data_IF_368698082921
#
_entry.id   IF_368698082921
#
_cell.length_a   1.000
_cell.length_b   1.000
_cell.length_c   1.000
_cell.angle_alpha   90.00
_cell.angle_beta   90.00
_cell.angle_gamma   90.00
#
_symmetry.space_group_name_H-M   'P 1'
#
loop_
_entity.id
_entity.type
_entity.pdbx_description
1 polymer ?
#
# COMPACT_ATOMS: atom_id res chain seq x y z
N UNK A 1 -22.20 -21.11 68.05
CA UNK A 1 -22.25 -20.50 66.79
C UNK A 1 -21.37 -21.20 65.71
N UNK A 2 -21.39 -22.57 65.66
CA UNK A 2 -22.51 -22.76 64.72
C UNK A 2 -22.50 -22.09 63.09
N UNK A 3 -21.89 -22.65 62.10
CA UNK A 3 -22.56 -22.97 61.10
C UNK A 3 -21.62 -23.43 60.16
N UNK A 4 -21.48 -24.80 59.98
CA UNK A 4 -20.93 -25.53 58.70
C UNK A 4 -21.58 -25.50 57.71
N UNK A 5 -20.83 -26.14 56.63
CA UNK A 5 -21.58 -26.76 55.13
C UNK A 5 -20.74 -25.90 54.16
N UNK A 6 -19.99 -26.54 53.18
CA UNK A 6 -19.71 -27.85 52.35
C UNK A 6 -20.62 -26.95 51.23
N UNK A 7 -19.62 -26.90 49.92
CA UNK A 7 -18.60 -28.36 49.47
C UNK A 7 -18.71 -27.65 47.59
N UNK A 8 -17.57 -28.15 47.49
CA UNK A 8 -17.50 -27.20 45.87
C UNK A 8 -16.90 -28.88 45.45
N UNK A 9 -17.31 -29.94 45.07
CA UNK A 9 -16.93 -31.28 44.73
C UNK A 9 -17.24 -30.77 43.08
N UNK A 10 -15.92 -31.77 42.65
CA UNK A 10 -15.33 -32.05 41.15
C UNK A 10 -15.81 -33.07 40.10
N UNK A 11 -17.09 -32.19 39.22
CA UNK A 11 -17.20 -32.81 38.38
C UNK A 11 -16.80 -32.74 36.87
N UNK A 12 -16.03 -33.10 36.50
CA UNK A 12 -15.98 -33.59 34.59
C UNK A 12 -17.71 -34.11 33.72
N UNK A 13 -18.01 -32.98 33.42
CA UNK A 13 -19.14 -33.64 32.84
C UNK A 13 -18.62 -33.16 30.89
N UNK A 14 -18.39 -34.36 30.35
CA UNK A 14 -18.27 -34.43 28.91
C UNK A 14 -19.54 -33.17 28.34
N UNK A 15 -19.25 -32.53 27.53
CA UNK A 15 -19.74 -31.85 26.45
C UNK A 15 -19.61 -32.55 25.44
N UNK A 16 -20.46 -33.20 24.94
CA UNK A 16 -20.72 -34.03 23.53
C UNK A 16 -21.18 -32.91 22.45
N UNK A 17 -19.54 -33.20 21.44
CA UNK A 17 -20.51 -32.26 20.02
C UNK A 17 -22.15 -32.42 19.75
N UNK A 18 -22.55 -31.32 19.28
CA UNK A 18 -23.80 -31.24 19.29
C UNK A 18 -24.20 -31.36 17.55
N UNK A 19 -24.95 -32.19 17.30
CA UNK A 19 -25.33 -33.04 15.81
C UNK A 19 -26.40 -32.09 15.21
N UNK A 20 -25.86 -31.06 14.39
CA UNK A 20 -26.86 -30.25 13.71
C UNK A 20 -27.39 -30.92 13.10
N UNK A 21 -29.13 -31.14 13.44
CA UNK A 21 -30.31 -31.92 12.55
C UNK A 21 -30.27 -30.85 11.44
N UNK A 22 -30.53 -31.52 10.54
CA UNK A 22 -30.97 -31.20 8.95
C UNK A 22 -32.31 -30.67 8.95
N UNK A 23 -32.92 -29.34 8.78
CA UNK A 23 -34.51 -29.21 8.66
C UNK A 23 -34.46 -29.15 7.17
N UNK A 24 -35.62 -29.59 7.05
CA UNK A 24 -36.42 -30.05 6.27
C UNK A 24 -36.76 -28.78 5.30
N UNK A 25 -36.38 -28.91 4.05
CA UNK A 25 -37.75 -28.49 2.85
C UNK A 25 -38.66 -28.57 3.06
N UNK A 26 -39.79 -27.10 3.19
CA UNK A 26 -41.24 -27.13 2.39
C UNK A 26 -41.20 -25.59 2.40
N UNK A 27 -41.23 -24.44 1.24
CA UNK A 27 -41.91 -24.20 0.91
C UNK A 27 -42.84 -22.96 1.66
N UNK A 28 -42.60 -21.56 1.33
CA UNK A 28 -43.39 -20.68 1.30
C UNK A 28 -42.77 -19.65 0.90
N UNK A 29 -43.51 -19.03 -0.37
CA UNK A 29 -43.61 -17.54 -0.13
C UNK A 29 -42.87 -16.70 -1.20
N UNK A 30 -42.75 -16.28 -2.48
CA UNK A 30 -42.10 -15.08 -2.91
C UNK A 30 -42.18 -14.12 -2.21
N UNK A 31 -41.08 -13.66 -2.27
CA UNK A 31 -41.07 -11.96 -1.61
C UNK A 31 -38.84 -12.24 -1.98
N UNK A 32 -38.95 -11.17 -2.72
CA UNK A 32 -37.31 -10.66 -3.25
C UNK A 32 -37.12 -9.94 -1.87
N UNK A 33 -36.06 -10.51 -1.57
CA UNK A 33 -35.32 -9.50 -0.79
C UNK A 33 -34.57 -8.88 -1.06
N UNK A 34 -34.77 -7.22 -0.31
CA UNK A 34 -33.48 -6.41 -0.68
C UNK A 34 -32.15 -6.53 -0.81
N UNK A 35 -32.33 -7.39 -0.04
CA UNK A 35 -30.61 -8.08 0.23
C UNK A 35 -29.39 -8.64 -0.69
N UNK A 36 -30.08 -8.99 -2.04
CA UNK A 36 -29.11 -9.77 -3.07
C UNK A 36 -28.96 -8.50 -3.80
N UNK A 37 -28.84 -7.16 -3.90
CA UNK A 37 -29.00 -5.63 -4.35
C UNK A 37 -27.76 -4.95 -3.84
N UNK A 38 -27.68 -5.45 -2.46
CA UNK A 38 -26.41 -5.14 -1.95
C UNK A 38 -25.68 -5.76 -2.01
N UNK A 39 -25.66 -7.37 -2.10
CA UNK A 39 -24.79 -8.22 -2.10
C UNK A 39 -23.56 -8.23 -3.74
N UNK A 40 -24.99 -7.99 -4.48
CA UNK A 40 -24.69 -7.61 -6.10
C UNK A 40 -23.81 -6.55 -6.42
N UNK A 41 -23.88 -5.72 -5.14
CA UNK A 41 -23.03 -4.14 -5.11
C UNK A 41 -21.55 -4.66 -4.41
N UNK A 42 -21.65 -5.64 -4.07
CA UNK A 42 -19.85 -6.15 -3.33
C UNK A 42 -19.35 -6.65 -4.21
N UNK A 43 -19.47 -7.27 -5.02
CA UNK A 43 -19.10 -7.65 -6.08
C UNK A 43 -18.65 -7.26 -7.74
N UNK A 44 -17.41 -7.30 -8.04
CA UNK A 44 -16.78 -7.22 -9.36
C UNK A 44 -16.99 -7.92 -10.44
N UNK A 45 -18.03 -8.15 -11.39
CA UNK A 45 -18.15 -8.99 -12.63
C UNK A 45 -17.27 -8.29 -13.31
N UNK A 46 -16.65 -9.10 -14.25
CA UNK A 46 -15.69 -9.32 -15.36
C UNK A 46 -16.71 -9.34 -16.33
N UNK A 47 -17.84 -8.97 -16.91
CA UNK A 47 -18.65 -9.09 -17.98
C UNK A 47 -17.65 -8.82 -19.54
N UNK A 48 -17.49 -9.51 -20.58
CA UNK A 48 -17.08 -9.34 -21.87
C UNK A 48 -15.40 -9.42 -21.57
N UNK A 49 -14.79 -9.82 -20.67
CA UNK A 49 -13.34 -9.79 -20.62
C UNK A 49 -13.34 -11.20 -21.01
N UNK A 50 -11.91 -11.28 -21.37
CA UNK A 50 -11.53 -12.87 -22.28
C UNK A 50 -10.88 -13.51 -20.90
N UNK A 51 -10.91 -14.82 -21.13
CA UNK A 51 -10.78 -15.71 -19.89
C UNK A 51 -9.31 -15.51 -19.32
N UNK A 52 -7.83 -14.86 -20.00
CA UNK A 52 -7.04 -14.40 -19.45
C UNK A 52 -7.21 -13.56 -18.44
N UNK A 53 -7.92 -12.00 -18.87
CA UNK A 53 -7.84 -11.31 -17.91
C UNK A 53 -8.53 -11.07 -16.73
N UNK A 54 -9.76 -12.32 -17.12
CA UNK A 54 -10.43 -13.03 -15.53
C UNK A 54 -9.48 -13.88 -14.71
N UNK A 55 -8.66 -14.36 -15.56
CA UNK A 55 -7.30 -15.08 -14.36
C UNK A 55 -6.63 -14.53 -14.15
N UNK A 56 -5.91 -13.29 -14.35
CA UNK A 56 -4.98 -11.97 -14.33
C UNK A 56 -5.57 -11.56 -13.03
N UNK A 57 -6.95 -10.98 -13.31
CA UNK A 57 -7.69 -10.23 -12.11
C UNK A 57 -7.65 -11.39 -10.76
N UNK A 58 -8.13 -12.63 -11.04
CA UNK A 58 -8.01 -13.46 -9.69
C UNK A 58 -6.25 -13.27 -9.17
N UNK A 59 -5.14 -13.70 -9.78
CA UNK A 59 -4.08 -13.92 -9.74
C UNK A 59 -3.80 -12.61 -8.67
N UNK A 60 -3.99 -11.52 -9.02
CA UNK A 60 -4.10 -10.32 -8.91
C UNK A 60 -4.55 -10.03 -7.04
N UNK A 61 -5.95 -10.29 -7.14
CA UNK A 61 -6.05 -10.29 -6.30
C UNK A 61 -5.87 -11.24 -4.96
N UNK A 62 -5.67 -12.64 -5.64
CA UNK A 62 -5.30 -13.44 -4.57
C UNK A 62 -4.13 -13.22 -3.71
N UNK A 63 -3.10 -12.51 -4.58
CA UNK A 63 -1.38 -11.73 -4.14
C UNK A 63 -2.17 -10.80 -3.26
N UNK A 64 -2.98 -9.74 -2.96
CA UNK A 64 -3.10 -8.93 -1.91
C UNK A 64 -3.21 -9.59 -0.98
N UNK A 65 -4.32 -11.22 -0.82
CA UNK A 65 -4.35 -11.80 0.61
C UNK A 65 -3.03 -12.28 0.99
N UNK A 66 -2.03 -12.40 0.31
CA UNK A 66 -1.11 -13.04 0.72
C UNK A 66 -0.03 -11.85 1.83
N UNK A 67 0.20 -12.44 3.22
CA UNK A 67 1.45 -11.61 3.91
C UNK A 67 2.57 -11.42 3.12
N UNK A 68 3.24 -10.11 3.46
CA UNK A 68 4.38 -9.66 2.78
C UNK A 68 5.17 -10.93 3.21
N UNK A 69 6.14 -11.07 2.28
CA UNK A 69 7.37 -12.30 2.26
C UNK A 69 8.31 -11.65 3.38
N UNK A 70 8.38 -12.14 4.34
CA UNK A 70 8.90 -11.86 5.52
C UNK A 70 10.48 -10.73 5.44
N UNK A 71 11.35 -11.40 4.17
CA UNK A 71 12.17 -10.28 3.93
C UNK A 71 11.72 -8.18 3.58
N UNK A 72 10.37 -8.56 3.11
CA UNK A 72 9.99 -7.35 3.23
C UNK A 72 9.39 -6.93 4.21
N UNK A 73 9.19 -7.80 5.21
CA UNK A 73 8.79 -6.43 6.98
C UNK A 73 10.12 -6.22 6.82
N UNK A 74 9.82 -5.18 7.88
CA UNK A 74 10.62 -4.14 8.46
C UNK A 74 10.77 -4.56 9.72
N UNK A 75 10.49 -5.15 10.21
CA UNK A 75 10.62 -5.88 12.01
C UNK A 75 10.22 -7.19 10.96
N UNK A 76 11.69 -7.92 11.45
CA UNK A 76 11.91 -9.40 11.67
C UNK A 76 11.27 -9.83 12.43
N UNK A 77 10.58 -11.34 12.53
CA UNK A 77 9.76 -11.54 13.37
C UNK A 77 10.93 -12.48 14.28
N UNK A 78 11.63 -12.70 13.52
CA UNK A 78 12.92 -13.17 15.20
C UNK A 78 13.95 -11.79 15.56
N UNK A 79 13.83 -10.65 15.76
CA UNK A 79 14.86 -10.27 16.67
C UNK A 79 15.49 -9.81 17.81
N UNK A 80 16.01 -11.46 18.09
CA UNK A 80 16.86 -11.99 19.28
C UNK A 80 17.90 -10.57 19.52
N UNK A 81 18.03 -9.88 18.28
CA UNK A 81 19.32 -8.60 18.34
C UNK A 81 18.85 -7.53 19.21
N UNK A 82 17.50 -7.39 19.66
CA UNK A 82 17.33 -6.38 20.43
C UNK A 82 18.37 -5.77 21.41
N UNK A 83 19.03 -5.32 21.60
CA UNK A 83 19.87 -4.75 22.53
C UNK A 83 18.43 -4.42 23.88
N UNK A 84 18.64 -4.44 25.17
CA UNK A 84 17.73 -4.22 25.89
C UNK A 84 17.63 -2.44 25.79
N UNK A 85 16.57 -2.58 25.60
CA UNK A 85 16.34 -0.82 25.73
C UNK A 85 16.14 -0.50 26.88
N UNK A 86 16.97 0.45 27.53
CA UNK A 86 16.90 0.87 28.46
C UNK A 86 15.83 1.23 29.21
N UNK A 87 15.45 0.65 30.05
CA UNK A 87 13.84 1.68 30.58
C UNK A 87 14.13 2.28 31.60
N UNK A 88 13.87 3.91 31.73
CA UNK A 88 13.97 4.41 32.69
C UNK A 88 13.45 4.01 34.05
N UNK A 89 14.31 3.38 35.36
CA UNK A 89 14.00 2.92 36.29
C UNK A 89 12.71 3.68 36.93
N UNK A 90 11.52 3.51 37.08
CA UNK A 90 10.88 4.41 38.13
C UNK A 90 11.33 3.80 39.74
N UNK A 91 12.26 4.55 39.95
CA UNK A 91 13.08 5.07 41.37
C UNK A 91 11.32 5.60 41.55
N UNK A 92 11.51 4.26 43.27
CA UNK A 92 10.35 4.73 44.29
C UNK A 92 10.92 3.54 45.10
N UNK A 93 11.26 3.59 46.56
CA UNK A 93 10.85 5.07 47.50
C UNK A 93 11.31 4.59 48.55
N UNK A 94 11.96 6.27 49.00
CA UNK A 94 12.19 6.71 50.05
C UNK A 94 13.47 6.36 51.43
N UNK A 95 13.67 7.20 51.96
CA UNK A 95 13.95 8.37 52.06
C UNK A 95 14.84 9.43 52.58
N UNK A 96 15.98 9.97 52.08
CA UNK A 96 16.96 10.99 52.16
C UNK A 96 17.00 12.26 51.53
N UNK A 97 17.04 13.65 51.75
CA UNK A 97 17.82 14.38 50.46
C UNK A 97 17.03 14.80 49.55
N UNK A 98 16.40 16.26 49.46
CA UNK A 98 15.47 16.79 48.71
C UNK A 98 15.59 16.60 47.06
N UNK A 99 14.19 16.78 46.74
CA UNK A 99 13.89 16.90 45.02
C UNK A 99 14.86 17.91 44.18
N UNK A 100 15.94 16.55 43.83
CA UNK A 100 16.64 17.86 42.81
C UNK A 100 15.39 18.17 41.32
N UNK A 101 15.02 19.22 41.32
CA UNK A 101 14.54 20.02 40.33
C UNK A 101 15.43 19.52 38.97
N UNK A 102 14.97 18.85 37.98
CA UNK A 102 15.42 18.51 36.57
C UNK A 102 15.49 19.94 36.13
N UNK A 103 16.76 20.43 36.38
CA UNK A 103 16.90 21.74 35.50
C UNK A 103 17.20 21.59 34.14
N UNK A 104 16.13 22.12 33.23
CA UNK A 104 16.47 21.66 31.53
C UNK A 104 17.85 22.80 31.37
N UNK A 105 18.68 21.79 31.30
CA UNK A 105 19.81 22.44 30.86
C UNK A 105 19.47 23.49 29.96
N UNK A 106 19.86 24.60 29.30
CA UNK A 106 19.55 25.46 27.76
C UNK A 106 20.42 24.59 26.84
N UNK A 107 19.73 24.10 25.59
CA UNK A 107 21.40 23.73 24.66
C UNK A 107 22.09 24.63 24.58
N UNK A 108 23.18 23.54 24.53
CA UNK A 108 24.58 24.29 24.31
C UNK A 108 25.11 25.16 22.89
N UNK A 109 24.97 26.36 22.98
CA UNK A 109 25.08 27.03 21.34
C UNK A 109 25.72 26.27 20.50
N UNK A 110 26.60 25.10 20.40
CA UNK A 110 26.74 24.32 18.88
C UNK A 110 25.50 23.79 18.44
N UNK A 111 24.74 23.29 19.58
CA UNK A 111 23.85 22.37 19.09
C UNK A 111 22.23 23.35 18.82
N UNK A 112 22.54 24.70 18.99
CA UNK A 112 21.28 25.73 18.57
C UNK A 112 21.59 26.10 17.08
N UNK A 113 22.96 25.86 16.95
CA UNK A 113 23.60 26.64 15.44
C UNK A 113 23.16 25.26 14.88
N UNK A 114 23.63 24.12 14.98
CA UNK A 114 23.19 22.81 13.90
C UNK A 114 22.36 22.33 13.62
N UNK A 115 21.12 22.80 14.46
CA UNK A 115 19.47 22.76 14.80
C UNK A 115 19.25 23.96 13.21
N UNK A 116 19.72 25.06 13.48
CA UNK A 116 19.30 25.89 12.90
C UNK A 116 19.38 25.73 11.20
N UNK A 117 21.11 25.43 10.88
CA UNK A 117 21.73 24.71 9.76
C UNK A 117 21.27 24.06 8.69
N UNK A 118 20.41 22.68 9.91
CA UNK A 118 19.47 22.18 9.55
C UNK A 118 18.12 22.12 9.10
N UNK A 119 17.32 23.30 9.90
CA UNK A 119 16.37 23.93 9.44
C UNK A 119 16.33 24.52 8.11
N UNK A 120 17.60 25.61 7.64
CA UNK A 120 17.89 25.93 6.59
C UNK A 120 17.95 25.20 5.75
N UNK A 121 18.64 24.15 5.54
CA UNK A 121 18.83 22.96 4.66
C UNK A 121 17.21 22.24 4.37
N UNK A 122 16.30 22.17 5.06
CA UNK A 122 15.03 21.47 4.73
C UNK A 122 14.69 22.79 4.18
N UNK A 123 14.68 23.56 4.33
CA UNK A 123 13.39 25.26 3.94
C UNK A 123 14.40 24.96 1.91
N UNK A 124 15.40 24.88 1.84
CA UNK A 124 15.64 25.33 0.86
C UNK A 124 15.79 24.02 -0.42
N UNK A 125 15.61 22.72 0.46
CA UNK A 125 15.03 21.79 -0.12
C UNK A 125 13.32 21.32 -0.06
N UNK A 126 12.85 22.27 0.57
CA UNK A 126 11.32 22.55 0.58
C UNK A 126 10.65 23.62 -0.97
N UNK A 127 11.77 24.37 -0.96
CA UNK A 127 11.84 25.48 -2.39
C UNK A 127 12.07 24.44 -3.68
N UNK A 128 13.40 23.67 -3.63
CA UNK A 128 13.81 22.93 -4.74
C UNK A 128 12.45 22.09 -5.15
N UNK A 129 12.31 21.62 -4.39
CA UNK A 129 10.46 20.69 -4.10
C UNK A 129 9.87 21.43 -5.40
N UNK A 130 9.18 22.61 -4.22
CA UNK A 130 7.97 23.47 -5.05
C UNK A 130 8.45 23.92 -6.62
N UNK A 131 9.94 24.06 -6.72
CA UNK A 131 10.18 24.38 -8.09
C UNK A 131 10.29 23.38 -9.06
N UNK A 132 10.81 22.20 -8.58
CA UNK A 132 10.26 20.84 -9.67
C UNK A 132 8.70 20.59 -9.90
N UNK A 133 7.85 20.95 -8.67
CA UNK A 133 6.65 20.90 -8.49
C UNK A 133 5.63 21.67 -10.26
N UNK A 134 6.23 22.97 -9.78
CA UNK A 134 5.71 23.83 -10.47
C UNK A 134 6.08 23.48 -12.12
N UNK A 135 7.26 23.24 -12.51
CA UNK A 135 8.23 23.00 -13.60
C UNK A 135 7.36 21.54 -14.70
N UNK A 136 7.48 20.47 -13.36
CA UNK A 136 6.33 19.44 -13.82
C UNK A 136 4.76 19.68 -14.71
N UNK A 137 4.13 20.54 -13.58
CA UNK A 137 2.78 21.10 -14.30
C UNK A 137 3.02 21.62 -14.99
N UNK A 138 4.00 22.41 -15.63
CA UNK A 138 4.05 23.54 -16.96
C UNK A 138 4.44 22.36 -17.96
N UNK A 139 5.36 21.10 -17.92
CA UNK A 139 5.53 20.35 -19.10
C UNK A 139 4.41 19.62 -19.32
N UNK A 140 3.74 18.88 -17.98
CA UNK A 140 2.36 18.16 -19.11
C UNK A 140 1.09 19.05 -19.61
N UNK A 141 0.63 20.39 -19.10
CA UNK A 141 0.04 21.25 -19.49
C UNK A 141 0.05 21.70 -21.14
N UNK A 142 2.03 21.71 -21.79
CA UNK A 142 2.63 21.63 -22.49
C UNK A 142 2.06 20.54 -23.50
N UNK A 143 2.32 19.36 -22.62
CA UNK A 143 2.20 18.17 -23.38
C UNK A 143 0.26 18.26 -23.72
N UNK A 144 -0.28 18.25 -23.19
CA UNK A 144 -1.56 18.14 -22.89
C UNK A 144 -2.31 19.04 -24.25
N UNK A 145 -1.67 20.47 -24.25
CA UNK A 145 -1.99 21.70 -25.27
C UNK A 145 -1.57 20.81 -26.53
N UNK A 146 -0.61 20.42 -26.57
CA UNK A 146 -0.01 19.75 -27.75
C UNK A 146 -0.75 18.48 -28.59
N UNK A 147 -1.43 17.51 -27.61
CA UNK A 147 -2.13 16.39 -27.88
C UNK A 147 -3.52 17.21 -28.28
N UNK A 148 -4.06 17.69 -27.59
CA UNK A 148 -5.24 18.54 -27.59
C UNK A 148 -5.25 18.85 -29.59
N UNK A 149 -4.43 19.65 -30.16
CA UNK A 149 -4.26 20.57 -31.59
C UNK A 149 -3.98 19.18 -32.21
N UNK A 150 -3.45 18.52 -32.20
CA UNK A 150 -2.95 16.82 -32.94
C UNK A 150 -4.28 16.51 -32.99
N UNK A 151 -5.15 15.94 -32.06
CA UNK A 151 -6.66 15.33 -32.41
C UNK A 151 -7.45 15.91 -33.32
N UNK A 152 -7.37 17.29 -33.44
CA UNK A 152 -8.34 17.61 -34.36
C UNK A 152 -7.76 18.10 -36.16
N UNK A 153 -6.22 18.30 -36.11
CA UNK A 153 -5.55 17.93 -37.15
C UNK A 153 -6.05 16.51 -37.96
N UNK A 154 -6.22 16.61 -38.85
CA UNK A 154 -6.38 15.48 -39.86
C UNK A 154 -5.36 16.00 -41.08
N UNK A 155 -4.54 15.97 -41.28
CA UNK A 155 -3.32 15.83 -42.48
C UNK A 155 -4.31 15.80 -44.11
N UNK A 156 -4.65 17.09 -44.00
CA UNK A 156 -5.73 16.74 -45.75
C UNK A 156 -4.74 16.12 -46.29
N UNK A 157 -4.37 14.98 -46.46
CA UNK A 157 -3.35 14.23 -47.40
C UNK A 157 -4.35 14.95 -49.16
N UNK A 158 -3.91 15.61 -49.69
CA UNK A 158 -3.93 15.88 -50.80
C UNK A 158 -3.40 14.65 -51.39
N UNK A 159 -4.76 13.49 -51.92
CA UNK A 159 -4.31 12.30 -52.88
C UNK A 159 -3.97 12.66 -54.23
N UNK A 160 -2.74 13.00 -54.40
CA UNK A 160 -1.74 12.94 -55.72
C UNK A 160 -0.87 11.48 -55.30
N UNK A 161 -1.92 10.35 -56.04
CA UNK A 161 -1.01 8.95 -55.91
C UNK A 161 0.07 9.26 -57.28
N UNK A 162 1.35 9.09 -56.78
CA UNK A 162 2.21 8.93 -57.62
C UNK A 162 3.23 7.83 -56.64
N UNK A 163 3.12 6.66 -57.06
CA UNK A 163 3.66 5.24 -56.32
C UNK A 163 5.15 5.95 -55.89
N UNK A 164 5.33 6.03 -54.90
CA UNK A 164 6.75 6.07 -54.51
C UNK A 164 7.11 4.51 -53.83
N UNK A 165 7.83 3.77 -54.09
CA UNK A 165 8.48 2.50 -53.55
C UNK A 165 9.09 2.97 -52.38
N UNK A 166 8.65 2.54 -51.17
CA UNK A 166 9.05 2.71 -49.68
C UNK A 166 10.73 2.03 -49.66
N UNK A 167 11.16 3.25 -49.35
CA UNK A 167 13.25 3.20 -49.23
C UNK A 167 12.92 2.99 -47.88
N UNK A 168 13.89 2.15 -47.31
CA UNK A 168 14.00 1.81 -46.06
C UNK A 168 14.52 2.68 -45.33
N UNK A 169 14.29 3.56 -43.88
CA UNK A 169 15.02 4.58 -43.52
C UNK A 169 16.46 3.44 -42.87
N UNK A 170 17.33 4.82 -43.18
CA UNK A 170 19.00 4.63 -43.27
C UNK A 170 19.22 3.85 -41.61
N UNK A 171 18.18 3.98 -40.54
CA UNK A 171 18.91 3.40 -39.57
C UNK A 171 18.33 2.50 -39.06
N UNK A 172 17.87 1.56 -40.09
CA UNK A 172 17.51 -0.11 -39.94
C UNK A 172 19.07 -0.54 -40.23
N UNK A 173 19.78 -0.21 -41.25
CA UNK A 173 21.22 -1.00 -41.20
C UNK A 173 21.85 -0.70 -40.18
N UNK A 174 22.14 0.27 -39.30
CA UNK A 174 22.71 0.27 -38.20
C UNK A 174 22.49 -1.14 -37.34
N UNK A 175 20.96 -0.86 -37.01
CA UNK A 175 20.65 -2.15 -36.19
C UNK A 175 20.64 -3.77 -36.64
N UNK A 176 20.81 -3.52 -37.46
CA UNK A 176 20.90 -4.90 -38.26
C UNK A 176 22.76 -5.18 -38.04
N UNK A 177 23.27 -4.52 -38.29
CA UNK A 177 25.12 -4.70 -38.02
C UNK A 177 25.08 -4.85 -36.42
N UNK A 178 24.46 -4.06 -35.73
CA UNK A 178 24.50 -4.30 -34.29
C UNK A 178 23.87 -5.69 -33.62
N UNK A 179 22.98 -5.86 -33.87
CA UNK A 179 22.19 -8.17 -34.09
C UNK A 179 23.44 -8.86 -34.51
N UNK A 180 23.60 -8.39 -35.75
CA UNK A 180 25.00 -9.76 -36.52
C UNK A 180 26.25 -9.26 -35.50
N UNK A 181 26.67 -8.97 -34.82
CA UNK A 181 27.81 -8.38 -33.66
C UNK A 181 27.41 -9.23 -32.36
N UNK A 182 26.34 -9.61 -32.07
CA UNK A 182 25.88 -10.22 -30.93
C UNK A 182 25.79 -11.69 -30.82
N UNK A 183 25.88 -12.06 -32.30
CA UNK A 183 25.65 -13.76 -32.59
C UNK A 183 27.21 -14.36 -32.59
#
# INVERSE_FOLDING_TARGET
MEAELRGNENIKSDICPTRIRPMSEQDIGQTPPPEQDEFDKLFTVFKGSSPEDISHARQLWSSLSLLPPLESRLVSADIHQRLPVSRPQRSGFTPAVAPKLVTVEPPSVPTLRQRQEERQRYVAMGDQRREILTLLRRQREQRIQKEVVSVAFKPKVKLETEKVEPQPPSDTEMDKELVEQLQ
#
